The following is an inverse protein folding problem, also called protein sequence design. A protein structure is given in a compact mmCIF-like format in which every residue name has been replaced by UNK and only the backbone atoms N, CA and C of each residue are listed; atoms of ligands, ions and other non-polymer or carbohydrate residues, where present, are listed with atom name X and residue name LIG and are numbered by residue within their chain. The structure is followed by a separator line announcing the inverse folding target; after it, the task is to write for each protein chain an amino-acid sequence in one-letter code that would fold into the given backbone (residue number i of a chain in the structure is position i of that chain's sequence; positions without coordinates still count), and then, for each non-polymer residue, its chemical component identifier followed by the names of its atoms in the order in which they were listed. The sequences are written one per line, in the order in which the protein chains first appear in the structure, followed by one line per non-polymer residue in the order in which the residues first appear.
data_IF_106456597737
#
_entry.id   IF_106456597737
#
_cell.length_a   1.000
_cell.length_b   1.000
_cell.length_c   1.000
_cell.angle_alpha   90.00
_cell.angle_beta   90.00
_cell.angle_gamma   90.00
#
_symmetry.space_group_name_H-M   'P 1'
#
loop_
_entity.id
_entity.type
_entity.pdbx_description
1 polymer ?
#
# COMPACT_ATOMS: atom_id res chain seq x y z
N UNK A 1 45.83 20.77 -41.58
CA UNK A 1 46.87 20.28 -40.71
C UNK A 1 47.16 21.58 -39.67
N UNK A 2 46.05 21.46 -38.65
CA UNK A 2 46.44 22.32 -37.31
C UNK A 2 45.53 21.81 -36.32
N UNK A 3 46.32 21.30 -35.21
CA UNK A 3 45.04 20.67 -34.19
C UNK A 3 46.03 21.37 -33.24
N UNK A 4 44.26 21.81 -32.49
CA UNK A 4 44.01 22.40 -31.17
C UNK A 4 43.18 22.01 -30.51
N UNK A 5 43.36 20.99 -29.70
CA UNK A 5 42.61 20.56 -28.21
C UNK A 5 42.89 21.43 -27.48
N UNK A 6 41.35 21.79 -27.15
CA UNK A 6 40.73 22.89 -26.26
C UNK A 6 39.89 21.56 -25.05
N UNK A 7 40.64 21.08 -24.04
CA UNK A 7 40.67 20.56 -22.93
C UNK A 7 38.96 20.59 -22.13
N UNK A 8 38.15 19.86 -23.05
CA UNK A 8 37.43 19.58 -21.34
C UNK A 8 37.95 19.69 -19.75
N UNK A 9 37.14 20.44 -19.08
CA UNK A 9 37.52 20.95 -17.76
C UNK A 9 35.94 20.19 -17.32
N UNK A 10 36.42 19.00 -16.93
CA UNK A 10 35.41 17.94 -15.80
C UNK A 10 36.08 18.59 -14.56
N UNK A 11 34.69 19.07 -14.11
CA UNK A 11 34.60 19.76 -13.39
C UNK A 11 33.51 19.08 -12.01
N UNK A 12 34.46 18.04 -11.44
CA UNK A 12 33.99 16.70 -10.92
C UNK A 12 33.75 17.85 -9.50
N UNK A 13 32.17 18.20 -9.46
CA UNK A 13 31.81 18.70 -8.28
C UNK A 13 31.13 17.65 -7.26
N UNK A 14 31.87 17.42 -6.41
CA UNK A 14 32.36 16.84 -4.89
C UNK A 14 31.25 17.28 -4.14
N UNK A 15 30.11 17.06 -4.14
CA UNK A 15 28.92 17.25 -3.65
C UNK A 15 28.73 16.49 -2.54
N UNK A 16 29.15 17.01 -0.93
CA UNK A 16 29.20 15.89 0.00
C UNK A 16 27.92 15.19 0.51
N UNK A 17 28.08 13.75 0.34
CA UNK A 17 26.95 13.34 0.11
C UNK A 17 27.02 13.57 1.56
N UNK A 18 25.78 13.87 2.10
CA UNK A 18 25.43 14.09 3.55
C UNK A 18 24.25 12.74 3.86
N UNK A 19 24.86 11.60 4.42
CA UNK A 19 24.38 10.94 4.93
C UNK A 19 23.65 10.86 5.51
N UNK A 20 22.25 11.08 5.89
CA UNK A 20 21.71 10.89 7.13
C UNK A 20 21.28 9.76 7.55
N UNK A 21 22.09 9.20 9.12
CA UNK A 21 21.42 8.11 8.90
C UNK A 21 20.36 7.80 9.73
N UNK A 22 19.43 7.36 9.37
CA UNK A 22 18.35 7.09 9.85
C UNK A 22 18.58 5.54 10.56
N UNK A 23 18.04 5.99 12.29
CA UNK A 23 17.85 5.00 13.27
C UNK A 23 16.54 3.64 13.20
N UNK A 24 16.02 3.49 12.02
CA UNK A 24 15.11 3.04 11.55
C UNK A 24 15.62 1.45 11.12
N UNK A 25 15.35 0.79 12.30
CA UNK A 25 15.53 -1.14 11.28
C UNK A 25 15.06 -1.42 10.26
N UNK A 26 15.63 -2.03 9.72
CA UNK A 26 15.55 -2.31 8.01
C UNK A 26 13.97 -3.24 8.16
N UNK A 27 13.27 -2.98 7.19
CA UNK A 27 12.00 -3.92 7.05
C UNK A 27 12.56 -5.53 6.68
N UNK A 28 11.52 -6.02 7.92
CA UNK A 28 11.62 -7.42 7.59
C UNK A 28 10.27 -8.33 7.54
N UNK A 29 10.22 -8.61 6.18
CA UNK A 29 9.56 -9.29 5.49
C UNK A 29 8.74 -10.29 6.34
N UNK A 30 9.43 -11.55 7.12
CA UNK A 30 9.04 -12.64 7.78
C UNK A 30 7.90 -11.71 8.86
N UNK A 31 8.17 -10.69 9.64
CA UNK A 31 7.46 -9.49 10.15
C UNK A 31 6.03 -9.40 10.05
N UNK A 32 6.99 -8.73 9.04
CA UNK A 32 5.74 -8.03 7.91
C UNK A 32 4.36 -9.02 7.47
N UNK A 33 4.98 -10.41 6.88
CA UNK A 33 3.78 -10.92 6.64
C UNK A 33 2.67 -11.32 7.64
N UNK A 34 3.61 -11.92 9.37
CA UNK A 34 3.33 -12.72 10.21
C UNK A 34 1.91 -11.31 10.65
N UNK A 35 2.67 -9.64 10.73
CA UNK A 35 1.24 -8.98 11.17
C UNK A 35 0.53 -8.53 10.06
N UNK A 36 0.28 -8.91 8.32
CA UNK A 36 -0.69 -8.85 7.44
C UNK A 36 -1.71 -9.63 8.09
N UNK A 37 -1.05 -11.41 8.23
CA UNK A 37 -2.23 -12.00 8.66
C UNK A 37 -2.97 -12.02 9.72
N UNK A 38 -2.63 -11.19 10.65
CA UNK A 38 -3.52 -10.57 12.27
C UNK A 38 -4.41 -9.58 11.51
N UNK A 39 -3.88 -8.46 10.57
CA UNK A 39 -4.87 -7.25 10.15
C UNK A 39 -5.47 -8.10 9.19
N UNK A 40 -5.60 -8.64 7.74
CA UNK A 40 -5.94 -9.48 6.68
C UNK A 40 -7.33 -9.99 8.02
N UNK A 41 -6.61 -11.31 8.77
CA UNK A 41 -8.45 -11.50 9.52
C UNK A 41 -8.90 -10.89 10.13
N UNK A 42 -8.38 -9.49 10.52
CA UNK A 42 -9.59 -8.53 11.32
C UNK A 42 -10.21 -7.98 10.00
N UNK A 43 -9.53 -7.55 8.93
CA UNK A 43 -11.01 -7.34 7.73
C UNK A 43 -11.68 -8.24 7.56
N UNK A 44 -11.25 -9.31 7.29
CA UNK A 44 -11.95 -10.41 6.73
C UNK A 44 -13.53 -10.25 7.91
N UNK A 45 -13.48 -10.49 8.95
CA UNK A 45 -13.85 -10.62 9.66
C UNK A 45 -15.17 -9.51 9.67
N UNK A 46 -14.74 -8.28 9.52
CA UNK A 46 -15.59 -7.01 9.29
C UNK A 46 -16.50 -7.23 7.90
N UNK A 47 -15.65 -7.93 7.05
CA UNK A 47 -16.40 -7.71 5.68
C UNK A 47 -17.34 -8.80 5.74
N UNK A 48 -17.08 -10.09 6.48
CA UNK A 48 -18.03 -11.52 6.66
C UNK A 48 -19.31 -11.12 7.61
N UNK A 49 -19.04 -10.10 8.16
CA UNK A 49 -19.95 -9.85 9.48
C UNK A 49 -21.31 -9.37 8.76
N UNK A 50 -22.56 -10.75 8.92
CA UNK A 50 -23.84 -9.78 8.11
C UNK A 50 -24.61 -9.09 9.16
N UNK A 51 -24.25 -8.46 9.89
CA UNK A 51 -25.01 -7.36 11.11
C UNK A 51 -24.18 -6.56 10.90
N UNK A 52 -22.81 -5.96 10.25
CA UNK A 52 -22.14 -5.07 10.32
C UNK A 52 -23.10 -4.02 8.78
N UNK A 53 -22.86 -3.16 9.00
CA UNK A 53 -23.03 -1.88 7.84
C UNK A 53 -22.75 -2.61 6.66
N UNK A 54 -23.99 -2.11 5.33
CA UNK A 54 -22.85 -2.25 4.10
C UNK A 54 -21.67 -1.42 3.70
N UNK A 55 -21.69 -0.39 4.29
CA UNK A 55 -20.66 0.69 4.32
C UNK A 55 -19.65 0.01 4.80
N UNK A 56 -19.61 -0.83 6.16
CA UNK A 56 -18.23 -1.10 6.87
C UNK A 56 -17.66 -1.90 5.81
N UNK A 57 -18.75 -2.89 5.55
CA UNK A 57 -17.78 -3.91 4.62
C UNK A 57 -17.72 -3.97 3.84
N UNK A 58 -17.82 -2.86 2.83
CA UNK A 58 -17.45 -2.84 1.77
C UNK A 58 -16.59 -1.91 1.98
N UNK A 59 -15.63 -0.98 2.85
CA UNK A 59 -14.33 -0.30 3.14
C UNK A 59 -13.64 -1.68 3.62
N UNK A 60 -13.61 -2.59 4.15
CA UNK A 60 -13.29 -3.54 4.86
C UNK A 60 -12.50 -4.61 3.77
N UNK A 61 -13.46 -4.80 2.17
CA UNK A 61 -13.23 -5.30 1.25
C UNK A 61 -12.16 -4.56 0.59
N UNK A 62 -12.64 -3.12 0.63
CA UNK A 62 -11.17 -1.92 -0.22
C UNK A 62 -10.12 -1.76 0.84
N UNK A 63 -10.21 -1.85 2.26
CA UNK A 63 -8.89 -2.08 2.74
C UNK A 63 -7.63 -3.25 1.96
N UNK A 64 -8.36 -4.43 2.23
CA UNK A 64 -8.31 -6.13 1.84
C UNK A 64 -7.50 -5.89 0.48
N UNK A 65 -8.26 -5.54 -0.89
CA UNK A 65 -8.34 -5.16 -2.29
C UNK A 65 -6.82 -3.94 -2.07
N UNK A 66 -6.87 -2.75 -1.63
CA UNK A 66 -5.49 -1.84 -1.75
C UNK A 66 -3.97 -2.88 -1.08
N UNK A 67 -4.15 -3.87 0.01
CA UNK A 67 -3.48 -4.59 0.51
C UNK A 67 -2.53 -5.28 -0.66
N UNK A 68 -3.61 -6.37 -1.41
CA UNK A 68 -3.56 -6.95 -2.13
C UNK A 68 -2.57 -6.46 -3.49
N UNK A 69 -3.47 -5.39 -3.71
CA UNK A 69 -3.01 -4.19 -5.30
C UNK A 69 -1.15 -3.95 -4.87
N UNK A 70 -0.67 -3.55 -3.90
CA UNK A 70 0.62 -3.08 -2.89
C UNK A 70 0.96 -4.47 -3.62
N UNK A 71 0.45 -5.44 -2.78
CA UNK A 71 1.72 -6.63 -2.64
C UNK A 71 1.99 -7.35 -4.19
N UNK A 72 0.73 -7.37 -5.16
CA UNK A 72 1.09 -7.37 -6.60
C UNK A 72 1.94 -6.40 -6.52
N UNK A 73 2.40 -5.05 -6.85
CA UNK A 73 3.16 -4.02 -7.61
C UNK A 73 4.15 -4.00 -7.08
N UNK A 74 4.42 -4.39 -5.71
CA UNK A 74 5.88 -4.33 -5.43
C UNK A 74 6.27 -5.73 -4.57
N UNK A 75 5.76 -7.07 -4.60
CA UNK A 75 6.52 -8.18 -4.05
C UNK A 75 6.64 -8.42 -2.16
N UNK A 76 6.38 -7.58 -1.92
CA UNK A 76 6.89 -6.99 -0.53
C UNK A 76 5.54 -7.50 0.55
N UNK A 77 5.60 -7.55 1.60
CA UNK A 77 4.34 -7.74 2.55
C UNK A 77 4.61 -6.67 3.72
N UNK A 78 5.92 -6.27 3.42
CA UNK A 78 6.24 -4.38 4.50
C UNK A 78 5.28 -3.88 3.47
N UNK A 79 5.11 -3.42 2.31
CA UNK A 79 4.32 -2.27 1.68
C UNK A 79 3.09 -2.96 1.49
N UNK A 80 2.43 -3.98 1.52
CA UNK A 80 1.13 -4.70 1.57
C UNK A 80 0.73 -4.18 2.80
N UNK A 81 1.20 -4.67 4.25
CA UNK A 81 0.79 -4.14 5.30
C UNK A 81 1.00 -2.71 5.94
N UNK A 82 1.98 -1.62 4.88
CA UNK A 82 1.89 -0.60 4.95
C UNK A 82 0.62 0.36 4.12
N UNK A 83 0.01 -0.23 3.56
CA UNK A 83 -0.58 0.33 2.46
C UNK A 83 -2.47 0.01 2.91
N UNK A 84 -2.04 -1.44 3.84
CA UNK A 84 -3.12 -1.70 4.67
C UNK A 84 -3.47 -0.75 5.58
N UNK A 85 -2.40 -0.19 6.85
CA UNK A 85 -2.48 0.11 7.72
C UNK A 85 -2.59 2.05 7.48
N UNK A 86 -2.35 2.28 6.32
CA UNK A 86 -2.73 3.63 6.01
C UNK A 86 -3.57 3.76 4.86
N UNK A 87 -4.79 2.67 4.98
CA UNK A 87 -6.09 2.89 4.46
C UNK A 87 -6.75 4.01 4.62
N UNK A 88 -6.99 5.05 4.04
CA UNK A 88 -8.06 6.18 4.53
C UNK A 88 -9.29 5.72 3.60
N UNK A 89 -10.14 6.09 4.26
CA UNK A 89 -11.23 6.67 3.39
C UNK A 89 -11.51 7.84 3.03
N UNK A 90 -11.17 7.55 1.77
CA UNK A 90 -12.05 9.03 1.10
C UNK A 90 -13.04 9.40 1.46
N UNK A 91 -13.46 9.92 1.76
CA UNK A 91 -14.62 10.87 2.77
C UNK A 91 -15.92 10.57 1.12
N UNK A 92 -15.40 11.11 -0.05
CA UNK A 92 -16.43 10.80 -0.77
C UNK A 92 -16.80 9.34 -1.59
N UNK A 93 -15.52 8.62 -1.69
CA UNK A 93 -15.54 7.40 -2.40
C UNK A 93 -16.61 6.62 -1.51
N UNK A 94 -16.80 6.45 -0.42
CA UNK A 94 -17.60 5.52 0.27
C UNK A 94 -19.10 5.28 -0.47
N UNK A 95 -19.67 6.16 -0.77
CA UNK A 95 -20.96 6.31 -1.91
C UNK A 95 -20.56 5.57 -3.30
N UNK A 96 -19.49 5.33 -3.71
CA UNK A 96 -19.09 4.99 -5.03
C UNK A 96 -18.52 4.17 -5.49
N UNK A 97 -19.51 3.12 -6.24
CA UNK A 97 -19.24 1.45 -6.37
C UNK A 97 -17.83 1.15 -7.26
N UNK A 98 -17.30 0.54 -6.69
CA UNK A 98 -15.95 0.14 -7.92
C UNK A 98 -16.42 -1.40 -8.37
N UNK A 99 -15.94 -1.39 -9.83
CA UNK A 99 -15.84 -2.66 -10.18
C UNK A 99 -15.24 -3.72 -9.63
N UNK A 100 -16.05 -4.91 -9.50
CA UNK A 100 -15.35 -5.98 -8.95
C UNK A 100 -16.03 -6.14 -7.50
N UNK A 101 -16.46 -5.27 -6.78
CA UNK A 101 -16.82 -5.25 -5.27
C UNK A 101 -18.33 -5.81 -5.18
N UNK A 102 -18.38 -6.44 -3.93
CA UNK A 102 -19.71 -6.99 -3.55
C UNK A 102 -20.59 -5.33 -3.05
N UNK A 103 -21.55 -5.62 -4.03
CA UNK A 103 -22.63 -4.36 -3.75
C UNK A 103 -23.71 -4.67 -3.59
N UNK A 104 -23.88 -5.79 -3.28
CA UNK A 104 -25.30 -6.59 -2.41
C UNK A 104 -24.79 -7.58 -1.17
N UNK A 105 -25.29 -6.49 0.30
CA UNK A 105 -25.23 -7.57 1.05
C UNK A 105 -26.31 -8.06 1.72
N UNK A 106 -27.74 -8.22 0.55
CA UNK A 106 -28.81 -8.20 1.27
C UNK A 106 -29.05 -9.47 2.63
N UNK A 107 -29.29 -9.57 3.67
CA UNK A 107 -29.95 -10.56 4.61
C UNK A 107 -31.19 -11.22 3.61
N UNK A 108 -30.75 -12.52 3.16
CA UNK A 108 -31.72 -13.27 2.07
C UNK A 108 -33.30 -13.07 2.69
N UNK A 109 -34.35 -12.21 2.53
CA UNK A 109 -36.13 -12.69 2.18
C UNK A 109 -36.30 -12.50 1.32
N UNK A 110 -36.48 -13.24 0.28
CA UNK A 110 -37.37 -13.10 -1.07
C UNK A 110 -38.66 -13.98 -0.27
#
# INVERSE_FOLDING_TARGET
MTVVRVLFCLISALIPLVATASNVLPDNERICMRKMETLLSQQQILFSDSQAPPEVRRLAERAIDTSREAFALHGSYCDAQRALKQFEVDKDSGFHYKQGEVNFFGRGHY
#
